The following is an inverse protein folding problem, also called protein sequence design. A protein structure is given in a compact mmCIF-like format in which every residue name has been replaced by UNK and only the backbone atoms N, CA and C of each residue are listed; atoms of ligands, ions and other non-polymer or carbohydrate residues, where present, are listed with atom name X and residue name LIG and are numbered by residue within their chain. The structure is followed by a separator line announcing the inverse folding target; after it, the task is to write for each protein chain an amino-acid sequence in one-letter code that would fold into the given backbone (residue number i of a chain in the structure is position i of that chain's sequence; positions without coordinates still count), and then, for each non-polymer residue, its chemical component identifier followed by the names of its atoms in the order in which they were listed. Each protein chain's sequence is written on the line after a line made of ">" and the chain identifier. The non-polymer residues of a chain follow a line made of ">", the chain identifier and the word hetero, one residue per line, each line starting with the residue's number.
data_IF_713759370857
#
_entry.id   IF_713759370857
#
_cell.length_a   1.000
_cell.length_b   1.000
_cell.length_c   1.000
_cell.angle_alpha   90.00
_cell.angle_beta   90.00
_cell.angle_gamma   90.00
#
_symmetry.space_group_name_H-M   'P 1'
#
loop_
_entity.id
_entity.type
_entity.pdbx_description
1 polymer ?
#
# COMPACT_ATOMS: atom_id res chain seq x y z
N UNK A 1 17.20 -16.84 -11.89
CA UNK A 1 16.69 -16.28 -12.35
C UNK A 1 15.89 -17.46 -12.52
N UNK A 2 14.50 -16.81 -12.19
CA UNK A 2 13.36 -17.79 -12.20
C UNK A 2 12.01 -17.59 -12.95
N UNK A 3 11.56 -18.61 -13.63
CA UNK A 3 10.53 -19.07 -14.50
C UNK A 3 8.81 -18.85 -14.04
N UNK A 4 8.21 -18.22 -14.09
CA UNK A 4 6.74 -18.05 -13.76
C UNK A 4 6.05 -18.42 -14.83
N UNK A 5 5.95 -19.88 -15.31
CA UNK A 5 4.97 -20.03 -16.51
C UNK A 5 5.89 -19.43 -17.84
N UNK A 6 5.11 -18.34 -18.64
CA UNK A 6 5.59 -17.82 -19.59
C UNK A 6 6.81 -16.45 -19.18
N UNK A 7 6.56 -16.19 -17.82
CA UNK A 7 6.99 -14.75 -17.15
C UNK A 7 8.71 -15.01 -17.14
N UNK A 8 9.25 -14.44 -17.25
CA UNK A 8 10.84 -14.69 -16.77
C UNK A 8 10.90 -13.31 -15.75
N UNK A 9 11.37 -14.13 -14.46
CA UNK A 9 11.67 -12.95 -13.07
C UNK A 9 13.04 -13.16 -12.60
N UNK A 10 13.79 -12.20 -12.46
CA UNK A 10 14.87 -12.04 -11.52
C UNK A 10 14.74 -11.34 -10.46
N UNK A 11 15.02 -12.47 -9.76
CA UNK A 11 14.97 -12.51 -7.87
C UNK A 11 16.48 -11.31 -7.37
N UNK A 12 16.07 -10.91 -7.15
CA UNK A 12 17.19 -9.98 -6.28
C UNK A 12 17.45 -10.50 -4.78
N UNK A 13 18.79 -11.47 -4.85
CA UNK A 13 18.50 -11.88 -3.19
C UNK A 13 19.57 -11.37 -2.57
N UNK A 14 20.17 -9.90 -2.38
CA UNK A 14 21.28 -9.53 -1.65
C UNK A 14 21.03 -7.77 -1.57
N UNK A 15 21.08 -7.62 -0.12
CA UNK A 15 20.73 -5.97 0.18
C UNK A 15 21.45 -5.03 -0.81
N UNK A 16 22.93 -5.24 -1.09
CA UNK A 16 23.68 -5.06 -1.88
C UNK A 16 23.11 -4.56 -3.73
N UNK A 17 22.63 -5.92 -4.07
CA UNK A 17 22.51 -5.98 -5.53
C UNK A 17 20.35 -4.48 -5.92
N UNK A 18 19.89 -5.09 -4.51
CA UNK A 18 18.70 -4.42 -4.53
C UNK A 18 19.18 -2.85 -4.31
N UNK A 19 19.90 -2.48 -3.84
CA UNK A 19 20.07 -1.13 -3.52
C UNK A 19 21.07 -0.67 -4.99
N UNK A 20 21.97 -1.22 -5.84
CA UNK A 20 22.63 -1.06 -6.69
C UNK A 20 21.29 -0.62 -8.21
N UNK A 21 20.22 -1.81 -8.39
CA UNK A 21 18.96 -1.46 -8.99
C UNK A 21 18.52 -0.33 -8.71
N UNK A 22 17.86 -0.38 -7.42
CA UNK A 22 16.72 0.85 -7.59
C UNK A 22 17.45 2.05 -7.95
N UNK A 23 19.04 2.11 -7.75
CA UNK A 23 19.59 3.32 -7.67
C UNK A 23 19.54 3.66 -9.61
N UNK A 24 19.35 2.71 -9.96
CA UNK A 24 19.60 2.96 -11.65
C UNK A 24 18.29 3.15 -12.46
N UNK A 25 17.54 4.00 -13.11
CA UNK A 25 16.62 4.33 -13.92
C UNK A 25 16.33 3.42 -14.51
N UNK A 26 16.89 2.29 -15.13
CA UNK A 26 16.35 1.34 -16.50
C UNK A 26 15.43 0.09 -15.82
N UNK A 27 15.79 0.16 -14.03
CA UNK A 27 14.85 -0.92 -13.32
C UNK A 27 13.85 -0.22 -12.89
N UNK A 28 13.43 1.39 -13.69
CA UNK A 28 12.43 2.09 -12.52
C UNK A 28 10.86 1.70 -13.35
N UNK A 29 10.67 0.67 -14.14
CA UNK A 29 9.92 0.05 -14.50
C UNK A 29 8.31 -0.38 -13.84
N UNK A 30 7.28 -0.67 -14.70
CA UNK A 30 6.12 -0.76 -13.49
C UNK A 30 5.76 -2.83 -14.51
N UNK A 31 6.03 -3.62 -13.81
CA UNK A 31 5.18 -4.35 -14.79
C UNK A 31 4.00 -4.94 -14.64
N UNK A 32 3.63 -5.45 -15.76
CA UNK A 32 2.49 -5.33 -16.14
C UNK A 32 1.83 -6.21 -15.09
N UNK A 33 0.93 -6.08 -13.63
CA UNK A 33 0.54 -7.17 -12.69
C UNK A 33 -0.96 -6.98 -13.64
N UNK A 34 -1.57 -7.63 -13.94
CA UNK A 34 -2.75 -7.88 -14.33
C UNK A 34 -3.88 -7.43 -13.08
N UNK A 35 -3.62 -8.11 -11.84
CA UNK A 35 -4.27 -7.34 -10.70
C UNK A 35 -4.29 -5.79 -10.62
N UNK A 36 -3.12 -5.10 -10.76
CA UNK A 36 -2.78 -3.86 -10.75
C UNK A 36 -3.56 -3.33 -11.86
N UNK A 37 -3.43 -3.48 -13.40
CA UNK A 37 -4.13 -2.88 -14.42
C UNK A 37 -5.71 -2.88 -14.42
N UNK A 38 -6.07 -3.93 -13.51
CA UNK A 38 -7.81 -3.93 -13.47
C UNK A 38 -8.25 -3.01 -12.84
N UNK A 39 -7.27 -2.81 -11.53
CA UNK A 39 -7.74 -1.92 -10.41
C UNK A 39 -7.50 -0.59 -11.03
N UNK A 40 -6.69 -0.24 -11.95
CA UNK A 40 -6.30 1.13 -12.31
C UNK A 40 -7.17 1.56 -13.91
N UNK A 41 -7.98 0.15 -14.20
CA UNK A 41 -8.77 0.40 -15.31
C UNK A 41 -7.98 0.45 -16.64
N UNK A 42 -6.60 -0.16 -16.53
CA UNK A 42 -5.52 -0.03 -17.52
C UNK A 42 -4.32 0.57 -17.25
N UNK A 43 -3.26 1.22 -17.98
CA UNK A 43 -2.47 2.00 -17.18
C UNK A 43 -2.49 3.03 -16.72
N UNK A 44 -3.18 3.74 -15.84
CA UNK A 44 -3.33 4.95 -15.22
C UNK A 44 -3.18 5.15 -13.82
N UNK A 45 -2.89 6.43 -13.66
CA UNK A 45 -2.22 6.69 -12.65
C UNK A 45 -1.02 6.36 -11.74
N UNK A 46 -0.57 6.87 -10.49
CA UNK A 46 0.94 6.46 -9.75
C UNK A 46 1.48 5.53 -10.06
N UNK A 47 0.53 4.18 -9.84
CA UNK A 47 0.59 2.78 -9.94
C UNK A 47 1.76 1.97 -11.03
N UNK A 48 0.87 2.19 -12.36
CA UNK A 48 0.80 1.73 -13.38
C UNK A 48 1.60 1.78 -14.63
N UNK A 49 1.45 3.61 -15.01
CA UNK A 49 2.01 4.57 -15.34
C UNK A 49 3.97 4.44 -15.18
N UNK A 50 4.17 4.81 -16.75
CA UNK A 50 5.33 5.14 -16.74
C UNK A 50 5.73 5.97 -17.51
N UNK A 51 7.57 6.76 -18.15
CA UNK A 51 7.49 7.38 -18.64
C UNK A 51 6.99 8.82 -18.09
N UNK A 52 6.87 9.91 -19.20
CA UNK A 52 6.81 11.18 -19.15
C UNK A 52 5.34 11.62 -18.24
N UNK A 53 3.91 10.51 -18.81
CA UNK A 53 3.24 10.81 -17.62
C UNK A 53 2.77 10.63 -16.02
N UNK A 54 3.95 9.02 -16.24
CA UNK A 54 4.00 8.90 -14.20
C UNK A 54 5.30 10.22 -13.48
N UNK A 55 5.68 10.70 -14.50
CA UNK A 55 6.55 11.97 -13.67
C UNK A 55 5.59 13.10 -13.58
N UNK A 56 4.98 13.63 -14.59
CA UNK A 56 3.94 14.41 -14.21
C UNK A 56 2.68 14.34 -13.35
N UNK A 57 2.34 13.04 -13.32
CA UNK A 57 1.74 12.76 -12.38
C UNK A 57 2.18 12.86 -10.81
N UNK A 58 2.93 12.15 -10.69
CA UNK A 58 4.24 11.90 -9.35
C UNK A 58 4.64 13.58 -8.84
N UNK A 59 4.85 14.15 -9.80
CA UNK A 59 5.40 15.91 -9.80
C UNK A 59 3.92 16.16 -9.17
N UNK A 60 2.87 15.92 -10.14
CA UNK A 60 2.11 16.76 -9.15
C UNK A 60 0.93 16.93 -7.99
N UNK A 61 1.33 15.08 -7.84
CA UNK A 61 0.25 14.49 -6.40
C UNK A 61 1.61 14.99 -5.39
N UNK A 62 2.59 15.15 -5.40
CA UNK A 62 3.63 15.26 -4.44
C UNK A 62 3.70 16.65 -3.89
N UNK A 63 3.40 17.18 -4.81
CA UNK A 63 3.76 18.94 -4.62
C UNK A 63 1.89 19.02 -4.00
N UNK A 64 0.60 18.87 -4.78
CA UNK A 64 -0.41 18.76 -4.52
C UNK A 64 -0.85 18.15 -2.69
N UNK A 65 0.07 16.95 -2.05
CA UNK A 65 0.34 16.64 -1.01
C UNK A 65 0.57 17.39 0.20
N UNK A 66 1.63 18.14 -0.40
CA UNK A 66 2.62 19.15 0.57
C UNK A 66 1.82 20.12 0.58
N UNK A 67 0.97 20.94 -0.23
CA UNK A 67 0.17 21.73 0.04
C UNK A 67 -0.92 21.52 0.84
N UNK A 68 -1.31 20.02 0.51
CA UNK A 68 -2.59 20.42 1.31
C UNK A 68 -1.87 19.41 3.33
N UNK A 69 -0.28 19.86 3.79
CA UNK A 69 0.19 19.59 5.09
C UNK A 69 0.59 18.24 4.81
N UNK A 70 0.88 17.08 4.37
CA UNK A 70 1.56 15.96 3.82
C UNK A 70 3.09 16.33 4.01
N UNK A 71 3.57 15.93 5.18
CA UNK A 71 4.75 16.57 5.93
C UNK A 71 4.93 17.06 6.50
N UNK A 72 3.76 17.87 7.16
CA UNK A 72 4.32 18.96 8.03
C UNK A 72 3.89 18.63 9.07
N UNK A 73 3.63 20.06 10.10
CA UNK A 73 2.86 19.51 11.68
C UNK A 73 1.52 19.74 11.26
N UNK A 74 1.03 20.04 10.56
CA UNK A 74 -0.67 19.79 10.44
C UNK A 74 -0.82 17.77 10.10
N UNK A 75 -0.35 17.62 9.30
CA UNK A 75 0.02 16.25 9.90
C UNK A 75 -0.37 15.38 10.52
N UNK A 76 0.74 15.81 11.32
CA UNK A 76 0.70 14.99 12.71
C UNK A 76 -0.59 15.20 14.18
N UNK A 77 -1.10 16.70 13.43
CA UNK A 77 -2.60 16.55 14.31
C UNK A 77 -3.13 15.98 13.67
N UNK A 78 -3.36 16.00 12.58
CA UNK A 78 -4.27 14.80 12.31
C UNK A 78 -4.48 13.30 12.43
N UNK A 79 -2.77 12.86 12.52
CA UNK A 79 -2.37 11.35 12.72
C UNK A 79 -2.80 11.07 14.41
N UNK A 80 -2.18 12.57 15.11
CA UNK A 80 -2.79 12.20 16.90
C UNK A 80 -3.98 12.27 17.07
N UNK A 81 -4.85 13.15 16.47
CA UNK A 81 -6.51 13.34 16.19
C UNK A 81 -7.41 11.08 16.45
N UNK A 82 -6.37 10.94 15.22
CA UNK A 82 -7.00 9.43 15.01
C UNK A 82 -6.26 8.18 16.35
N UNK A 83 -5.12 8.55 16.50
CA UNK A 83 -4.75 8.03 17.59
C UNK A 83 -5.74 8.78 19.01
N UNK A 84 -5.87 9.64 19.26
CA UNK A 84 -6.70 9.93 20.62
C UNK A 84 -8.24 9.42 20.29
N UNK A 85 -8.59 9.15 19.16
CA UNK A 85 -9.87 8.45 19.33
C UNK A 85 -9.53 6.87 19.08
N UNK A 86 -8.39 6.72 18.38
CA UNK A 86 -8.12 5.19 19.22
C UNK A 86 -7.89 4.52 20.11
N UNK A 87 -7.11 5.46 20.91
CA UNK A 87 -7.01 5.26 22.59
C UNK A 87 -8.21 5.45 23.49
N UNK A 88 -9.06 5.60 23.54
CA UNK A 88 -10.16 6.21 23.71
C UNK A 88 -11.35 5.47 23.60
N UNK A 89 -11.38 4.67 22.88
CA UNK A 89 -12.05 3.12 22.08
C UNK A 89 -11.18 2.16 22.91
N UNK A 90 -10.13 2.22 23.18
CA UNK A 90 -9.48 0.91 23.90
C UNK A 90 -9.70 0.84 25.33
N UNK A 91 -9.81 2.18 26.21
CA UNK A 91 -10.20 2.71 27.22
C UNK A 91 -11.61 1.97 27.13
N UNK A 92 -12.50 2.24 26.34
CA UNK A 92 -14.00 1.90 26.69
C UNK A 92 -14.32 0.46 26.34
N UNK A 93 -13.48 -0.20 26.16
CA UNK A 93 -13.30 -1.87 25.98
C UNK A 93 -12.05 -2.14 26.68
N UNK A 94 -11.98 -1.55 27.74
CA UNK A 94 -10.70 -2.18 29.12
C UNK A 94 -11.82 -3.19 29.67
N UNK A 95 -10.71 -4.20 30.00
CA UNK A 95 -11.32 -6.30 30.25
C UNK A 95 -11.92 -7.00 29.13
N UNK A 96 -12.32 -6.38 28.09
CA UNK A 96 -12.42 -7.36 26.65
C UNK A 96 -12.17 -7.76 26.06
N UNK A 97 -12.11 -8.94 25.31
CA UNK A 97 -11.33 -9.37 23.93
C UNK A 97 -11.79 -8.22 22.96
N UNK A 98 -10.86 -7.52 21.93
CA UNK A 98 -11.74 -6.64 21.15
C UNK A 98 -10.14 -7.17 19.88
N UNK A 99 -11.05 -7.10 18.69
CA UNK A 99 -10.10 -6.93 17.72
C UNK A 99 -9.86 -5.65 16.95
N UNK A 100 -8.34 -5.51 16.88
CA UNK A 100 -8.08 -4.44 16.77
C UNK A 100 -7.68 -3.99 15.29
N UNK A 101 -7.61 -4.59 14.31
CA UNK A 101 -7.14 -4.62 13.04
C UNK A 101 -8.45 -3.43 12.70
N UNK A 102 -9.47 -3.70 12.41
CA UNK A 102 -10.81 -2.99 11.89
C UNK A 102 -10.54 -1.56 12.09
N UNK A 103 -10.50 -1.22 13.41
CA UNK A 103 -10.42 -0.09 13.88
C UNK A 103 -9.22 1.12 13.94
N UNK A 104 -7.76 0.06 14.01
CA UNK A 104 -6.52 0.88 14.27
C UNK A 104 -6.66 0.83 12.06
N UNK A 105 -6.95 0.06 11.20
CA UNK A 105 -7.03 0.44 9.58
C UNK A 105 -7.81 1.45 9.40
N UNK A 106 -9.28 1.73 10.00
CA UNK A 106 -10.06 2.72 9.90
C UNK A 106 -8.90 4.12 10.66
N UNK A 107 -8.34 4.05 11.52
CA UNK A 107 -7.56 5.00 11.92
C UNK A 107 -6.50 5.74 10.55
N UNK A 108 -5.96 4.76 10.26
CA UNK A 108 -5.12 5.23 8.89
C UNK A 108 -5.20 5.74 8.11
N UNK A 109 -6.62 5.00 7.52
CA UNK A 109 -7.74 5.88 6.30
C UNK A 109 -8.29 6.80 6.85
N UNK A 110 -8.54 7.36 8.10
CA UNK A 110 -8.87 8.71 7.86
C UNK A 110 -7.97 10.02 8.22
N UNK A 111 -6.88 9.45 8.80
CA UNK A 111 -5.46 10.38 8.42
C UNK A 111 -5.40 11.08 7.54
N UNK A 112 -5.30 10.21 6.23
CA UNK A 112 -4.95 10.43 4.74
C UNK A 112 -6.15 10.71 4.43
N UNK A 113 -7.29 10.11 4.17
CA UNK A 113 -9.27 10.78 3.98
C UNK A 113 -9.41 12.26 4.75
N UNK A 114 -8.37 12.38 5.73
CA UNK A 114 -8.42 13.79 5.91
C UNK A 114 -7.80 14.77 5.18
N UNK A 115 -6.70 14.58 4.86
CA UNK A 115 -6.02 15.28 3.68
C UNK A 115 -6.35 15.56 2.59
N UNK A 116 -7.35 14.14 1.64
CA UNK A 116 -7.40 14.34 0.48
C UNK A 116 -8.52 14.95 0.33
N UNK A 117 -9.48 14.46 1.10
CA UNK A 117 -10.91 14.85 1.08
C UNK A 117 -12.02 15.55 2.23
N UNK A 118 -11.06 16.08 2.87
CA UNK A 118 -10.91 16.74 3.89
C UNK A 118 -12.31 16.47 4.94
N UNK A 119 -12.24 15.14 4.64
CA UNK A 119 -13.52 14.40 5.66
C UNK A 119 -13.22 12.96 6.35
N UNK A 120 -13.53 12.81 7.22
CA UNK A 120 -13.49 11.50 8.22
C UNK A 120 -14.34 10.66 8.47
N UNK A 121 -14.69 9.25 8.77
CA UNK A 121 -15.34 8.40 9.08
C UNK A 121 -15.46 8.44 10.37
N UNK A 122 -16.64 8.50 11.24
CA UNK A 122 -16.58 7.57 12.50
C UNK A 122 -16.24 6.32 12.55
N UNK A 123 -15.59 6.18 14.10
CA UNK A 123 -14.99 4.66 14.20
C UNK A 123 -15.97 3.67 14.38
N UNK A 124 -17.40 4.03 14.88
CA UNK A 124 -17.73 3.01 14.87
C UNK A 124 -19.34 2.69 13.86
N UNK A 125 -19.05 3.44 12.63
CA UNK A 125 -19.65 3.37 11.54
C UNK A 125 -19.18 1.93 10.65
N UNK A 126 -20.18 1.25 11.14
CA UNK A 126 -20.40 -0.21 10.75
C UNK A 126 -20.37 -0.05 9.50
N UNK A 127 -20.88 0.56 8.26
CA UNK A 127 -20.95 -0.12 7.12
C UNK A 127 -19.34 0.89 6.57
N UNK A 128 -18.73 1.75 6.97
CA UNK A 128 -17.50 1.99 6.54
C UNK A 128 -16.31 1.03 7.11
N UNK A 129 -16.46 0.38 8.26
CA UNK A 129 -16.20 -0.84 8.46
C UNK A 129 -15.83 -2.19 7.88
N UNK A 130 -17.25 -2.24 7.43
CA UNK A 130 -17.39 -3.21 6.32
C UNK A 130 -16.88 -2.85 5.02
N UNK A 131 -17.11 -1.58 4.96
CA UNK A 131 -16.27 -1.08 3.31
C UNK A 131 -14.61 -1.40 3.39
N UNK A 132 -14.26 -1.18 4.16
CA UNK A 132 -12.79 -1.46 4.51
C UNK A 132 -12.31 -2.56 4.49
N UNK A 133 -12.97 -3.36 5.47
CA UNK A 133 -12.67 -4.72 5.56
C UNK A 133 -13.09 -5.54 3.68
N UNK A 134 -13.63 -5.05 2.73
CA UNK A 134 -14.32 -5.87 1.74
C UNK A 134 -13.22 -5.64 0.91
N UNK A 135 -12.59 -4.01 0.99
CA UNK A 135 -11.41 -3.38 0.15
C UNK A 135 -10.01 -4.17 0.43
N UNK A 136 -9.73 -4.42 1.94
CA UNK A 136 -8.76 -5.05 2.05
C UNK A 136 -8.78 -6.78 1.40
N UNK A 137 -9.94 -7.35 1.72
CA UNK A 137 -10.08 -8.41 1.24
C UNK A 137 -10.02 -8.38 -0.50
N UNK A 138 -10.26 -7.29 -0.83
CA UNK A 138 -10.30 -7.26 -2.45
C UNK A 138 -8.92 -7.38 -2.90
N UNK A 139 -7.93 -6.96 -2.22
CA UNK A 139 -6.46 -6.45 -2.24
C UNK A 139 -5.87 -7.46 -2.15
N UNK A 140 -5.73 -8.41 -0.88
CA UNK A 140 -5.74 -9.39 -0.45
C UNK A 140 -5.68 -10.64 -1.48
N UNK A 141 -7.03 -11.16 -1.97
CA UNK A 141 -6.98 -11.92 -3.18
C UNK A 141 -6.78 -11.53 -4.00
N UNK A 142 -6.19 -10.25 -4.96
CA UNK A 142 -5.72 -9.92 -5.87
C UNK A 142 -4.58 -9.99 -5.78
N UNK A 143 -3.67 -10.23 -4.39
CA UNK A 143 -2.45 -10.66 -4.82
C UNK A 143 -2.07 -11.83 -5.16
N UNK A 144 -1.57 -12.24 -5.92
CA UNK A 144 -0.87 -13.50 -6.11
C UNK A 144 -0.30 -14.05 -5.18
N UNK A 145 -0.74 -15.07 -4.90
CA UNK A 145 -0.16 -16.45 -3.79
C UNK A 145 1.05 -17.25 -4.78
N UNK A 146 2.56 -16.54 -4.46
CA UNK A 146 3.23 -17.17 -5.19
C UNK A 146 3.88 -18.09 -4.20
N UNK A 147 3.76 -19.72 -5.06
CA UNK A 147 4.14 -20.48 -4.50
C UNK A 147 5.65 -21.08 -5.39
N UNK A 148 6.97 -21.23 -4.42
CA UNK A 148 7.93 -21.06 -4.90
C UNK A 148 7.87 -22.52 -5.09
N UNK A 149 7.88 -23.62 -5.87
CA UNK A 149 8.50 -24.93 -5.87
C UNK A 149 10.21 -24.67 -6.33
N UNK A 150 10.79 -24.86 -4.89
CA UNK A 150 12.19 -25.35 -5.08
C UNK A 150 12.50 -26.44 -5.11
N UNK A 151 13.54 -26.34 -6.71
CA UNK A 151 13.74 -27.93 -6.95
C UNK A 151 15.36 -28.21 -6.34
N UNK A 152 15.08 -28.88 -5.71
CA UNK A 152 15.89 -29.45 -4.64
C UNK A 152 17.72 -29.53 -5.64
N UNK A 153 17.35 -30.36 -6.67
CA UNK A 153 18.62 -30.69 -7.74
C UNK A 153 18.94 -28.93 -8.70
N UNK A 154 18.17 -28.18 -7.92
CA UNK A 154 18.64 -26.59 -9.26
C UNK A 154 19.50 -25.81 -7.90
N UNK A 155 19.60 -26.02 -6.51
CA UNK A 155 20.36 -25.76 -5.73
C UNK A 155 21.47 -25.86 -5.34
N UNK A 156 22.96 -25.00 -5.79
CA UNK A 156 24.32 -25.16 -5.83
C UNK A 156 24.67 -26.30 -4.76
N UNK A 157 25.11 -27.16 -4.92
CA UNK A 157 25.44 -28.11 -3.68
C UNK A 157 27.05 -27.35 -3.07
N UNK A 158 26.34 -26.88 -1.50
CA UNK A 158 27.49 -26.38 -1.36
C UNK A 158 28.61 -27.56 -0.15
#
# INVERSE_FOLDING_TARGET
>A
MVNFGPIRVIVLGSAKLIKECFQNPIFNGRPSEWSALILTNGRNGLLTTEGPVWEEQRRFTSRALRTFGFGKRSMESLVMREVGEFLNWLKSNEGKSVTLRDRFELAVVNALWSIIASKRFQHDDSDKLQLLRNLYKSVQKSTPHFTLIVDSNQLPHV
#
